data_IF_493983829403
#
_entry.id   IF_493983829403
#
_cell.length_a   1.000
_cell.length_b   1.000
_cell.length_c   1.000
_cell.angle_alpha   90.00
_cell.angle_beta   90.00
_cell.angle_gamma   90.00
#
_symmetry.space_group_name_H-M   'P 1'
#
loop_
_entity.id
_entity.type
_entity.pdbx_description
1 polymer ?
#
# COMPACT_ATOMS: atom_id res chain seq x y z
N UNK A 1 25.78 -16.79 46.08
CA UNK A 1 24.98 -15.86 45.12
C UNK A 1 24.22 -16.71 43.93
N UNK A 2 23.15 -16.85 43.45
CA UNK A 2 23.27 -17.59 42.04
C UNK A 2 22.47 -16.21 41.25
N UNK A 3 22.83 -16.06 40.16
CA UNK A 3 22.69 -14.86 39.39
C UNK A 3 21.57 -15.08 38.79
N UNK A 4 20.11 -14.75 38.69
CA UNK A 4 19.12 -14.75 38.44
C UNK A 4 19.04 -14.56 36.53
N UNK A 5 19.41 -15.15 36.00
CA UNK A 5 18.60 -15.25 34.03
C UNK A 5 17.13 -15.38 34.53
N UNK A 6 16.61 -13.81 34.39
CA UNK A 6 15.37 -13.86 34.25
C UNK A 6 14.97 -13.05 33.51
N UNK A 7 15.37 -13.33 31.45
CA UNK A 7 14.44 -12.78 30.43
C UNK A 7 13.35 -13.73 30.55
N UNK A 8 12.43 -13.40 31.14
CA UNK A 8 11.25 -14.04 30.75
C UNK A 8 10.40 -13.62 29.64
N UNK A 9 10.66 -13.87 28.47
CA UNK A 9 9.78 -13.55 27.08
C UNK A 9 8.55 -14.00 28.16
N UNK A 10 7.88 -12.70 27.99
CA UNK A 10 6.29 -13.08 28.22
C UNK A 10 5.45 -13.65 27.19
N UNK A 11 4.92 -14.28 27.19
CA UNK A 11 4.44 -16.03 26.80
C UNK A 11 2.90 -15.45 26.33
N UNK A 12 2.36 -14.23 26.78
CA UNK A 12 1.00 -13.16 26.91
C UNK A 12 0.74 -13.03 25.50
N UNK A 13 -0.83 -12.62 25.63
CA UNK A 13 -1.11 -11.74 24.17
C UNK A 13 -1.20 -10.58 24.73
N UNK A 14 -0.69 -9.19 24.39
CA UNK A 14 -0.58 -8.23 24.64
C UNK A 14 -2.02 -7.65 24.29
N UNK A 15 -2.95 -6.80 24.97
CA UNK A 15 -4.31 -6.31 24.38
C UNK A 15 -3.96 -4.62 24.78
N UNK A 16 -4.40 -3.81 23.80
CA UNK A 16 -4.36 -2.28 23.29
C UNK A 16 -5.66 -2.14 22.96
N UNK A 17 -6.25 -0.95 23.90
CA UNK A 17 -7.12 -0.28 23.00
C UNK A 17 -7.05 1.12 23.77
N UNK A 18 -8.28 2.16 23.68
CA UNK A 18 -8.90 3.02 23.58
C UNK A 18 -8.10 3.54 24.72
N UNK A 19 -7.80 3.48 25.89
CA UNK A 19 -7.39 3.72 27.39
C UNK A 19 -6.41 4.14 26.91
N UNK A 20 -5.34 3.84 25.73
CA UNK A 20 -4.10 4.55 25.26
C UNK A 20 -3.79 5.44 24.25
N UNK A 21 -5.41 6.25 24.35
CA UNK A 21 -5.32 7.43 22.95
C UNK A 21 -5.29 8.78 24.34
N UNK A 22 -4.72 8.67 25.12
CA UNK A 22 -4.13 10.12 25.97
C UNK A 22 -3.04 10.20 25.45
N UNK A 23 -1.98 8.78 25.27
CA UNK A 23 -0.90 9.09 24.73
C UNK A 23 -0.93 9.33 23.23
N UNK A 24 0.45 10.48 23.22
CA UNK A 24 0.84 10.52 21.37
C UNK A 24 0.83 9.39 20.91
N UNK A 25 1.62 8.23 21.44
CA UNK A 25 2.33 7.39 20.75
C UNK A 25 2.64 6.13 21.69
N UNK A 26 2.33 4.86 20.91
CA UNK A 26 2.62 3.65 21.79
C UNK A 26 3.53 2.69 21.33
N UNK A 27 4.58 2.44 21.87
CA UNK A 27 5.56 1.56 21.64
C UNK A 27 5.19 -0.04 22.49
N UNK A 28 5.28 -0.80 21.30
CA UNK A 28 5.39 -2.02 21.70
C UNK A 28 6.49 -3.01 21.26
N UNK A 29 7.26 -3.70 21.99
CA UNK A 29 8.42 -4.38 21.58
C UNK A 29 7.83 -6.10 22.51
N UNK A 30 8.74 -6.91 21.15
CA UNK A 30 9.01 -8.68 21.56
C UNK A 30 7.90 -9.18 22.01
N UNK A 31 6.46 -8.84 21.51
CA UNK A 31 5.03 -9.96 21.95
C UNK A 31 5.05 -10.55 21.27
N UNK A 32 4.81 -11.84 21.63
CA UNK A 32 4.40 -12.86 20.62
C UNK A 32 3.10 -12.91 19.71
N UNK A 33 1.85 -12.41 20.48
CA UNK A 33 0.85 -12.05 19.77
C UNK A 33 0.46 -10.33 20.71
N UNK A 34 -0.16 -9.48 19.72
CA UNK A 34 -0.56 -8.41 19.82
C UNK A 34 -1.61 -8.38 19.46
N UNK A 35 -3.07 -7.51 20.22
CA UNK A 35 -4.31 -7.70 20.05
C UNK A 35 -4.58 -6.05 19.99
N UNK A 36 -4.75 -5.47 18.73
CA UNK A 36 -5.02 -4.05 18.93
C UNK A 36 -6.65 -3.85 18.57
N UNK A 37 -7.04 -2.37 19.23
CA UNK A 37 -8.55 -2.79 19.10
C UNK A 37 -8.88 -1.50 18.06
N UNK A 38 -9.66 -1.88 17.12
CA UNK A 38 -10.33 -0.80 16.66
C UNK A 38 -10.07 0.39 16.56
N UNK A 39 -10.83 1.07 18.11
CA UNK A 39 -10.97 2.16 18.86
C UNK A 39 -9.92 3.44 18.90
N UNK A 40 -8.24 2.86 18.31
CA UNK A 40 -7.43 3.65 18.40
C UNK A 40 -7.07 4.64 17.58
N UNK A 41 -6.85 5.73 18.21
CA UNK A 41 -6.78 7.04 17.86
C UNK A 41 -5.30 7.48 18.06
N UNK A 42 -4.27 7.02 18.68
CA UNK A 42 -2.76 7.39 18.72
C UNK A 42 -2.15 6.36 18.04
N UNK A 43 -0.75 6.95 17.31
CA UNK A 43 0.67 6.52 16.72
C UNK A 43 0.84 5.29 17.61
N UNK A 44 1.25 4.41 16.62
CA UNK A 44 1.63 2.73 17.26
C UNK A 44 2.71 2.69 16.40
N UNK A 45 3.89 1.95 17.49
CA UNK A 45 4.95 1.71 16.79
C UNK A 45 4.92 0.11 17.04
N UNK A 46 5.39 -0.85 16.39
CA UNK A 46 5.57 -2.37 16.89
C UNK A 46 6.65 -2.43 16.78
N UNK A 47 7.70 -3.09 17.28
CA UNK A 47 9.28 -3.64 16.86
C UNK A 47 9.28 -5.40 17.17
N UNK A 48 9.75 -5.60 16.31
CA UNK A 48 9.68 -7.44 17.01
C UNK A 48 8.56 -7.90 18.10
N UNK A 49 7.37 -8.17 17.11
CA UNK A 49 6.02 -8.24 17.16
C UNK A 49 5.56 -9.62 16.31
N UNK A 50 5.71 -10.93 17.06
CA UNK A 50 5.43 -11.66 16.23
C UNK A 50 4.41 -12.03 15.30
N UNK A 51 3.01 -11.40 15.84
CA UNK A 51 1.56 -11.30 15.79
C UNK A 51 1.16 -10.52 15.78
N UNK A 52 0.54 -9.64 14.99
CA UNK A 52 -0.21 -8.76 15.46
C UNK A 52 -1.75 -8.87 14.94
N UNK A 53 -2.69 -9.05 15.65
CA UNK A 53 -4.07 -8.73 15.13
C UNK A 53 -5.22 -7.99 15.39
N UNK A 54 -6.01 -7.65 15.10
CA UNK A 54 -7.13 -6.48 14.71
C UNK A 54 -8.44 -7.25 14.88
N UNK A 55 -8.92 -6.46 16.10
CA UNK A 55 -10.11 -7.22 16.88
C UNK A 55 -11.35 -7.09 15.79
N UNK A 56 -11.55 -5.94 15.34
CA UNK A 56 -12.70 -5.53 14.09
C UNK A 56 -12.08 -5.28 13.02
N UNK A 57 -12.24 -6.66 12.48
CA UNK A 57 -12.15 -6.40 10.39
C UNK A 57 -13.30 -6.71 9.80
N UNK A 58 -14.64 -6.99 10.33
CA UNK A 58 -15.71 -7.23 9.12
C UNK A 58 -16.46 -6.03 9.09
N UNK A 59 -16.71 -4.94 9.90
CA UNK A 59 -17.12 -3.84 9.49
C UNK A 59 -16.47 -2.64 9.38
N UNK A 60 -17.13 -1.40 8.35
CA UNK A 60 -16.60 -0.24 7.84
C UNK A 60 -17.02 0.37 9.23
N UNK A 61 -16.64 0.37 10.41
CA UNK A 61 -16.65 1.33 11.64
C UNK A 61 -15.19 2.26 11.34
N UNK A 62 -15.71 3.21 10.32
CA UNK A 62 -15.06 4.60 10.46
C UNK A 62 -14.91 4.53 12.54
N UNK A 63 -14.03 5.29 13.10
CA UNK A 63 -14.03 5.30 14.32
C UNK A 63 -14.65 6.20 14.38
N UNK A 64 -15.72 6.21 15.87
CA UNK A 64 -17.13 6.97 16.25
C UNK A 64 -17.04 8.65 16.03
N UNK A 65 -15.84 8.74 15.98
CA UNK A 65 -15.44 10.41 15.82
C UNK A 65 -13.61 10.44 15.01
N UNK A 66 -13.73 10.99 13.89
CA UNK A 66 -12.73 10.71 13.13
C UNK A 66 -11.26 11.37 14.11
N UNK A 67 -10.13 10.64 14.13
CA UNK A 67 -9.38 11.17 15.20
C UNK A 67 -9.16 12.44 14.64
N UNK A 68 -8.54 13.16 15.46
CA UNK A 68 -8.33 14.52 15.37
C UNK A 68 -7.15 14.74 15.83
N UNK A 69 -6.30 13.56 16.04
CA UNK A 69 -4.62 13.50 15.36
C UNK A 69 -4.78 12.90 14.60
N UNK A 70 -3.95 12.72 13.50
CA UNK A 70 -3.55 12.03 12.20
C UNK A 70 -2.64 10.61 12.69
N UNK A 71 -3.12 9.35 13.15
CA UNK A 71 -2.23 8.46 13.74
C UNK A 71 -1.53 7.76 12.95
N UNK A 72 -0.10 6.84 13.08
CA UNK A 72 0.51 6.45 12.19
C UNK A 72 0.53 5.05 12.44
N UNK A 73 1.26 4.24 11.80
CA UNK A 73 0.85 2.82 12.46
C UNK A 73 2.33 2.15 11.91
N UNK A 74 3.48 1.92 12.44
CA UNK A 74 4.66 1.40 12.14
C UNK A 74 4.84 -0.23 12.89
N UNK A 75 5.28 -0.69 11.74
CA UNK A 75 5.79 -1.76 11.74
C UNK A 75 7.26 -2.29 11.55
N UNK A 76 8.07 -2.77 12.45
CA UNK A 76 9.33 -3.31 11.89
C UNK A 76 9.79 -5.05 12.93
N UNK A 77 10.02 -5.57 11.82
CA UNK A 77 9.97 -6.77 12.08
C UNK A 77 9.05 -7.16 12.72
N UNK A 78 7.77 -7.33 12.01
CA UNK A 78 6.43 -7.59 12.88
C UNK A 78 5.27 -8.52 11.58
N UNK A 79 4.97 -9.42 11.54
CA UNK A 79 3.82 -9.86 11.80
C UNK A 79 2.12 -9.37 11.74
N UNK A 80 1.53 -9.30 10.19
CA UNK A 80 0.27 -8.51 10.81
C UNK A 80 -0.81 -9.37 9.78
N UNK A 81 -1.97 -9.47 9.98
CA UNK A 81 -2.98 -10.14 9.33
C UNK A 81 -3.51 -9.28 8.82
N UNK A 82 -4.34 -7.76 9.57
CA UNK A 82 -4.82 -6.95 8.11
C UNK A 82 -4.48 -5.40 8.73
N UNK A 83 -4.18 -4.82 7.55
CA UNK A 83 -4.17 -3.07 8.49
C UNK A 83 -5.36 -2.47 8.72
N UNK A 84 -5.47 -2.21 10.08
CA UNK A 84 -6.66 -1.36 10.69
C UNK A 84 -6.91 0.33 10.16
N UNK A 85 -8.20 0.21 10.50
CA UNK A 85 -8.80 1.54 9.71
C UNK A 85 -8.00 2.45 10.64
N UNK A 86 -8.50 3.96 10.77
CA UNK A 86 -8.25 4.96 11.22
C UNK A 86 -7.03 5.12 11.27
N UNK A 87 -5.73 4.73 10.88
CA UNK A 87 -3.83 5.77 10.63
C UNK A 87 -4.19 6.19 9.10
N UNK A 88 -3.66 7.02 9.24
CA UNK A 88 -3.05 8.27 8.19
C UNK A 88 -1.53 8.17 7.66
N UNK A 89 -0.77 7.21 8.35
CA UNK A 89 0.19 7.19 8.13
C UNK A 89 0.70 5.83 7.97
N UNK A 90 1.24 5.04 7.38
CA UNK A 90 1.44 3.36 7.26
C UNK A 90 2.88 3.27 7.18
N UNK A 91 3.61 2.81 8.08
CA UNK A 91 5.57 2.34 8.00
C UNK A 91 5.20 0.85 7.93
N UNK A 92 6.19 0.39 7.38
CA UNK A 92 6.47 -1.49 7.64
C UNK A 92 8.23 -1.56 6.97
N UNK A 93 8.37 -1.92 7.48
CA UNK A 93 10.11 -2.49 7.24
C UNK A 93 10.35 -4.09 7.81
N UNK A 94 11.03 -4.48 7.47
CA UNK A 94 11.06 -6.12 7.85
C UNK A 94 10.03 -7.08 8.24
N UNK A 95 8.89 -6.93 7.31
CA UNK A 95 7.62 -7.00 8.11
C UNK A 95 6.95 -7.81 6.85
N UNK A 96 5.47 -8.55 7.61
CA UNK A 96 4.61 -9.30 6.72
C UNK A 96 3.43 -8.65 6.69
N UNK A 97 2.56 -8.50 5.83
CA UNK A 97 1.51 -8.52 5.84
C UNK A 97 0.66 -9.21 5.35
N UNK A 98 -0.19 -10.45 6.07
CA UNK A 98 -0.64 -11.90 5.45
C UNK A 98 -2.30 -11.56 4.85
N UNK A 99 -3.03 -10.74 4.87
CA UNK A 99 -4.40 -9.84 4.51
C UNK A 99 -4.02 -9.02 3.58
N UNK A 100 -5.02 -7.76 3.80
CA UNK A 100 -4.85 -7.06 2.45
C UNK A 100 -4.50 -5.71 3.05
N UNK A 101 -3.74 -4.54 2.36
CA UNK A 101 -3.38 -3.86 2.08
C UNK A 101 -4.62 -2.71 1.99
N UNK A 102 -5.41 -2.10 2.53
CA UNK A 102 -6.40 -1.48 1.94
C UNK A 102 -6.44 0.23 2.18
N UNK A 103 -6.86 1.02 1.30
CA UNK A 103 -6.44 2.73 1.46
C UNK A 103 -7.46 2.93 2.69
N UNK A 104 -7.18 4.26 3.05
CA UNK A 104 -7.73 5.60 3.85
C UNK A 104 -7.67 6.64 2.96
N UNK A 105 -8.02 7.36 3.45
CA UNK A 105 -8.16 9.22 3.22
C UNK A 105 -7.05 9.85 3.99
N UNK A 106 -5.92 10.41 2.90
CA UNK A 106 -4.71 10.62 3.51
C UNK A 106 -3.68 9.71 3.55
N UNK A 107 -4.02 8.58 2.97
CA UNK A 107 -2.34 7.47 3.32
C UNK A 107 -1.54 7.85 2.92
N UNK A 108 -0.49 7.93 3.34
CA UNK A 108 0.91 7.93 3.33
C UNK A 108 1.25 6.94 3.87
N UNK A 109 2.16 6.20 2.44
CA UNK A 109 2.52 4.49 2.82
C UNK A 109 4.33 4.53 2.54
N UNK A 110 4.70 3.52 3.32
CA UNK A 110 6.07 3.92 3.05
C UNK A 110 6.69 1.57 3.70
N UNK A 111 6.58 1.19 2.54
CA UNK A 111 6.86 -0.48 2.57
C UNK A 111 8.53 -0.50 2.36
N UNK A 112 9.14 -1.41 3.36
CA UNK A 112 10.52 -1.50 2.49
C UNK A 112 10.87 -2.82 3.59
N UNK A 113 11.33 -3.73 2.39
CA UNK A 113 12.29 -4.93 2.73
C UNK A 113 11.13 -6.37 3.68
N UNK A 114 9.89 -6.55 2.66
CA UNK A 114 8.75 -6.92 3.14
C UNK A 114 8.03 -7.60 2.62
N UNK A 115 6.99 -8.20 2.72
CA UNK A 115 6.19 -9.24 1.72
C UNK A 115 4.63 -8.99 2.66
N UNK A 116 4.29 -8.31 0.99
CA UNK A 116 2.44 -8.06 1.32
C UNK A 116 1.74 -9.38 0.31
N UNK A 117 0.87 -9.85 1.07
CA UNK A 117 -0.23 -10.65 0.26
C UNK A 117 -0.70 -10.56 -0.32
N UNK A 118 -1.84 -9.66 -0.26
CA UNK A 118 -2.84 -8.89 -0.96
C UNK A 118 -2.89 -7.15 -0.90
N UNK A 119 -2.07 -6.91 -2.35
CA UNK A 119 -2.29 -5.29 -2.55
C UNK A 119 -3.36 -4.63 -3.21
N UNK A 120 -4.18 -3.77 -2.53
CA UNK A 120 -5.51 -3.46 -3.13
C UNK A 120 -5.82 -1.47 -2.75
N UNK A 121 -5.22 -0.37 -3.44
CA UNK A 121 -4.90 0.90 -2.80
C UNK A 121 -5.85 1.25 -3.97
N UNK A 122 -7.12 1.89 -3.31
CA UNK A 122 -7.62 2.95 -4.10
C UNK A 122 -7.45 4.64 -3.66
N UNK A 123 -7.61 5.74 -4.55
CA UNK A 123 -7.02 6.90 -4.39
C UNK A 123 -8.75 7.32 -4.19
N UNK A 124 -8.73 8.12 -2.95
CA UNK A 124 -9.63 9.31 -2.24
C UNK A 124 -9.58 10.09 -3.39
N UNK A 125 -10.78 10.75 -4.41
CA UNK A 125 -10.92 12.00 -5.18
C UNK A 125 -10.46 13.24 -4.04
N UNK A 126 -9.93 14.29 -4.61
CA UNK A 126 -9.61 15.57 -3.57
C UNK A 126 -8.28 15.33 -2.78
N UNK A 127 -7.89 14.12 -2.42
CA UNK A 127 -6.83 13.69 -1.46
C UNK A 127 -6.06 12.87 -2.32
N UNK A 128 -4.77 13.73 -1.57
CA UNK A 128 -3.03 13.10 -2.08
C UNK A 128 -2.75 12.30 -1.57
N UNK A 129 -2.05 11.15 -2.16
CA UNK A 129 -1.40 10.09 -1.70
C UNK A 129 -0.14 10.11 -1.92
N UNK A 130 0.85 9.51 -0.79
CA UNK A 130 2.33 9.27 -1.66
C UNK A 130 2.31 8.28 -0.79
N UNK A 131 2.26 6.75 -2.14
CA UNK A 131 2.54 5.52 -1.58
C UNK A 131 4.28 4.96 -1.89
N UNK A 132 5.02 4.42 -1.18
CA UNK A 132 6.44 4.06 -1.54
C UNK A 132 6.51 2.83 -1.11
N UNK A 133 6.84 1.92 -2.27
CA UNK A 133 7.02 0.19 -1.56
C UNK A 133 8.45 0.08 -2.25
N UNK A 134 9.55 -0.42 -1.41
CA UNK A 134 10.59 -0.74 -1.99
C UNK A 134 11.33 -1.86 -1.28
N UNK A 135 12.04 -2.55 -2.67
CA UNK A 135 12.49 -4.42 -2.27
C UNK A 135 11.29 -5.38 -1.41
N UNK A 136 9.80 -5.52 -1.50
CA UNK A 136 9.36 -5.74 -1.28
C UNK A 136 8.41 -6.78 -2.88
N UNK A 137 8.09 -7.82 -1.87
CA UNK A 137 7.16 -9.12 -2.53
C UNK A 137 6.03 -8.64 -2.37
N UNK A 138 4.80 -8.50 -3.46
CA UNK A 138 3.70 -8.24 -3.37
C UNK A 138 3.68 -9.90 -3.80
N UNK A 139 2.07 -10.75 -3.29
CA UNK A 139 1.81 -12.00 -3.92
C UNK A 139 0.73 -11.89 -4.74
N UNK A 140 -0.13 -11.03 -4.68
CA UNK A 140 -0.86 -10.24 -5.71
C UNK A 140 -1.72 -9.10 -5.51
N UNK A 141 -1.45 -8.43 -6.76
CA UNK A 141 -2.26 -7.12 -7.13
C UNK A 141 -3.68 -6.98 -7.40
N UNK A 142 -4.59 -6.59 -6.50
CA UNK A 142 -6.02 -6.84 -7.27
C UNK A 142 -6.54 -5.18 -7.28
N UNK A 143 -6.00 -4.58 -7.05
CA UNK A 143 -6.42 -2.87 -7.45
C UNK A 143 -6.04 -2.06 -6.72
N UNK A 144 -5.02 -0.83 -7.95
CA UNK A 144 -4.02 0.30 -7.65
C UNK A 144 -4.65 1.06 -8.59
N UNK A 145 -5.64 1.90 -7.58
CA UNK A 145 -6.51 3.26 -8.39
C UNK A 145 -5.69 4.49 -7.81
N UNK A 146 -5.23 5.25 -8.90
CA UNK A 146 -4.43 6.73 -8.49
C UNK A 146 -5.23 7.79 -8.63
N UNK A 147 -5.94 8.32 -7.71
CA UNK A 147 -6.76 9.74 -8.30
C UNK A 147 -6.09 11.18 -8.18
N UNK A 148 -6.20 12.23 -8.68
CA UNK A 148 -5.69 13.65 -8.45
C UNK A 148 -4.50 13.52 -8.09
N UNK A 149 -3.60 13.66 -8.65
CA UNK A 149 -1.73 14.52 -7.43
C UNK A 149 -1.53 13.12 -6.35
N UNK A 150 -2.01 11.93 -7.05
CA UNK A 150 -1.81 11.06 -5.87
C UNK A 150 -0.34 10.04 -6.69
N UNK A 151 0.48 9.62 -5.91
CA UNK A 151 1.89 8.88 -5.99
C UNK A 151 1.84 7.57 -6.00
N UNK A 152 2.18 6.61 -6.42
CA UNK A 152 3.02 5.25 -6.40
C UNK A 152 4.12 5.10 -6.88
N UNK A 153 5.21 4.78 -6.44
CA UNK A 153 6.68 4.34 -6.82
C UNK A 153 6.89 2.86 -6.28
N UNK A 154 7.05 2.02 -6.90
CA UNK A 154 7.33 0.72 -6.73
C UNK A 154 8.80 0.74 -7.55
N UNK A 155 10.04 0.18 -6.75
CA UNK A 155 11.00 -0.08 -6.79
C UNK A 155 11.62 -1.36 -6.14
N UNK A 156 12.51 -1.83 -6.84
CA UNK A 156 13.55 -3.17 -6.37
C UNK A 156 12.59 -4.69 -6.16
N UNK A 157 11.20 -4.26 -6.54
CA UNK A 157 10.24 -5.26 -6.30
C UNK A 157 9.49 -6.37 -6.72
N UNK A 158 9.26 -7.36 -6.26
CA UNK A 158 8.92 -8.39 -7.27
C UNK A 158 7.21 -8.56 -6.86
N UNK A 159 6.19 -8.15 -7.95
CA UNK A 159 5.11 -8.84 -8.27
C UNK A 159 4.65 -10.38 -8.56
N UNK A 160 3.91 -11.44 -7.77
CA UNK A 160 3.73 -12.28 -8.37
C UNK A 160 2.69 -12.52 -8.76
N UNK A 161 1.59 -12.27 -8.36
CA UNK A 161 0.43 -12.14 -9.41
C UNK A 161 -0.45 -10.65 -9.59
N UNK A 162 -1.28 -10.64 -11.00
CA UNK A 162 -1.93 -9.16 -11.28
C UNK A 162 -3.02 -9.41 -11.80
N UNK A 163 -4.35 -9.13 -11.24
CA UNK A 163 -5.34 -9.05 -11.85
C UNK A 163 -5.70 -8.50 -13.05
N UNK A 164 -6.84 -8.28 -14.20
CA UNK A 164 -6.59 -7.90 -14.79
C UNK A 164 -6.93 -6.68 -15.20
N UNK A 165 -7.63 -6.01 -13.80
CA UNK A 165 -8.10 -4.27 -13.56
C UNK A 165 -7.14 -3.49 -12.83
N UNK A 166 -5.58 -4.44 -12.48
CA UNK A 166 -5.22 -4.01 -11.70
C UNK A 166 -4.53 -2.76 -11.41
N UNK A 167 -4.16 -1.66 -12.29
CA UNK A 167 -3.74 -0.44 -12.42
C UNK A 167 -4.41 0.67 -13.12
N UNK A 168 -4.79 1.63 -12.67
CA UNK A 168 -5.85 2.87 -13.25
C UNK A 168 -5.23 3.88 -12.44
N UNK A 169 -4.35 4.54 -13.61
CA UNK A 169 -4.07 6.06 -13.06
C UNK A 169 -4.73 6.90 -13.48
N UNK A 170 -5.37 8.20 -12.64
CA UNK A 170 -5.77 8.65 -13.30
C UNK A 170 -5.65 10.96 -12.90
N UNK A 171 -5.93 11.46 -14.08
CA UNK A 171 -5.56 12.82 -13.62
C UNK A 171 -4.37 13.04 -13.01
N UNK A 172 -3.23 13.91 -12.91
CA UNK A 172 -2.04 14.49 -12.41
C UNK A 172 -1.51 13.25 -11.65
N UNK A 173 -2.09 12.31 -11.88
CA UNK A 173 -1.53 11.04 -10.37
C UNK A 173 -0.07 10.54 -11.46
N UNK A 174 0.86 9.67 -10.64
CA UNK A 174 2.28 9.52 -10.98
C UNK A 174 2.28 7.69 -10.74
N UNK A 175 2.61 6.88 -11.56
CA UNK A 175 2.63 5.68 -11.75
C UNK A 175 4.59 5.72 -11.55
N UNK A 176 5.35 5.41 -10.81
CA UNK A 176 6.49 4.98 -11.24
C UNK A 176 7.26 3.23 -10.85
N UNK A 177 7.75 2.46 -11.43
CA UNK A 177 7.98 1.33 -11.40
C UNK A 177 9.36 1.46 -12.10
N UNK A 178 10.65 0.69 -10.91
CA UNK A 178 11.73 1.05 -11.45
C UNK A 178 12.58 -0.97 -10.91
N UNK A 179 13.10 -1.03 -11.60
CA UNK A 179 13.85 -2.60 -11.40
C UNK A 179 13.74 -3.60 -10.30
N UNK A 180 11.99 -3.53 -11.23
CA UNK A 180 10.93 -4.47 -10.02
C UNK A 180 10.60 -5.84 -11.55
N UNK A 181 9.98 -6.90 -11.16
CA UNK A 181 9.81 -8.15 -11.72
C UNK A 181 8.22 -8.76 -11.86
N UNK A 182 7.73 -8.96 -13.06
CA UNK A 182 6.24 -8.92 -12.81
C UNK A 182 5.94 -10.14 -13.02
N UNK A 183 5.80 -11.53 -12.57
CA UNK A 183 6.14 -12.76 -12.50
C UNK A 183 4.84 -13.71 -13.32
N UNK A 184 3.24 -13.78 -12.93
CA UNK A 184 2.27 -13.79 -13.42
C UNK A 184 1.09 -12.88 -13.77
N UNK A 185 0.36 -13.34 -14.80
CA UNK A 185 -0.57 -12.24 -15.49
C UNK A 185 0.12 -11.42 -16.10
N UNK A 186 -1.14 -10.50 -17.01
CA UNK A 186 -1.00 -9.69 -17.84
C UNK A 186 -1.27 -8.29 -17.23
N UNK A 187 -0.24 -7.69 -16.70
CA UNK A 187 -0.82 -6.39 -15.46
C UNK A 187 -1.38 -5.16 -17.00
N UNK A 188 -2.32 -5.13 -16.31
CA UNK A 188 -3.22 -3.88 -17.65
C UNK A 188 -3.03 -2.89 -16.52
N UNK A 189 -1.80 -1.83 -17.04
CA UNK A 189 -2.08 -0.81 -16.90
C UNK A 189 -2.99 0.37 -17.66
N UNK A 190 -4.15 1.18 -17.23
CA UNK A 190 -5.20 1.72 -17.61
C UNK A 190 -4.65 3.33 -17.22
N UNK A 191 -4.11 4.51 -17.91
CA UNK A 191 -3.70 5.42 -18.06
C UNK A 191 -4.69 6.55 -18.48
N UNK A 192 -5.45 7.55 -17.89
CA UNK A 192 -6.61 8.43 -18.33
C UNK A 192 -5.53 10.40 -17.94
N UNK A 193 -6.59 10.97 -18.13
CA UNK A 193 -6.27 12.13 -18.72
C UNK A 193 -4.85 12.73 -17.95
N UNK A 194 -3.81 13.20 -18.60
CA UNK A 194 -2.67 13.83 -17.71
C UNK A 194 -1.26 12.78 -16.54
N UNK A 195 -2.47 11.53 -16.56
CA UNK A 195 -1.57 10.66 -15.87
C UNK A 195 -0.06 10.37 -16.09
N UNK A 196 0.93 10.56 -15.34
CA UNK A 196 2.40 10.36 -15.59
C UNK A 196 2.94 8.66 -15.24
N UNK A 197 3.17 8.27 -16.33
CA UNK A 197 3.58 6.85 -15.72
C UNK A 197 5.54 6.54 -15.89
N UNK A 198 6.57 6.12 -15.13
CA UNK A 198 7.60 6.20 -15.28
C UNK A 198 8.28 4.40 -15.01
N UNK A 199 8.58 3.68 -16.30
CA UNK A 199 8.67 2.59 -15.79
C UNK A 199 10.20 2.40 -16.34
N UNK A 200 11.27 1.28 -15.43
CA UNK A 200 12.68 1.52 -16.01
C UNK A 200 13.32 0.02 -15.03
N UNK A 201 13.81 -0.39 -16.06
CA UNK A 201 14.43 -2.28 -15.69
C UNK A 201 13.25 -2.98 -14.98
N UNK A 202 12.46 -3.05 -15.61
CA UNK A 202 11.47 -3.80 -15.64
C UNK A 202 10.95 -5.07 -16.20
N UNK A 203 10.98 -6.10 -15.57
CA UNK A 203 11.00 -7.80 -16.51
C UNK A 203 9.34 -8.00 -15.98
N UNK A 204 8.83 -8.82 -17.27
CA UNK A 204 7.23 -9.00 -16.65
C UNK A 204 6.62 -8.93 -18.45
N UNK A 205 5.45 -8.87 -18.35
CA UNK A 205 4.38 -8.73 -19.22
C UNK A 205 3.30 -7.25 -18.66
N UNK A 206 3.45 -6.25 -19.17
CA UNK A 206 3.04 -4.84 -18.80
C UNK A 206 1.87 -4.77 -20.38
N UNK A 207 0.59 -5.04 -19.94
CA UNK A 207 0.07 -4.24 -20.79
C UNK A 207 -0.31 -2.37 -20.67
N UNK A 208 -0.10 -1.19 -21.33
CA UNK A 208 -0.49 -0.63 -21.23
C UNK A 208 -1.21 0.07 -22.15
N UNK A 209 -2.51 0.76 -21.81
CA UNK A 209 -3.85 1.32 -22.46
C UNK A 209 -4.31 2.42 -21.94
N UNK A 210 -4.20 3.29 -23.31
CA UNK A 210 -4.41 5.03 -22.65
C UNK A 210 -5.96 4.82 -22.79
N UNK A 211 -6.99 5.84 -22.13
CA UNK A 211 -8.06 6.31 -22.36
C UNK A 211 -8.47 7.24 -21.84
N UNK A 212 -9.10 8.18 -23.07
CA UNK A 212 -9.68 9.33 -22.89
C UNK A 212 -11.10 9.16 -22.14
N UNK A 213 -11.65 9.78 -21.40
CA UNK A 213 -12.10 9.89 -20.53
C UNK A 213 -12.61 12.01 -21.10
N UNK A 214 -13.38 11.65 -22.43
CA UNK A 214 -14.09 12.55 -22.53
C UNK A 214 -15.80 12.88 -22.03
N UNK A 215 -16.14 13.22 -20.94
CA UNK A 215 -17.32 14.03 -19.94
C UNK A 215 -18.35 14.66 -21.30
N UNK A 216 -19.23 13.92 -21.95
CA UNK A 216 -20.20 14.51 -22.58
C UNK A 216 -20.57 13.85 -23.52
N UNK A 217 -21.42 12.77 -24.13
CA UNK A 217 -22.10 12.80 -25.06
C UNK A 217 -20.51 12.66 -27.03
N UNK A 218 -20.82 11.19 -26.75
CA UNK A 218 -20.51 10.71 -28.28
C UNK A 218 -19.11 9.98 -28.09
N UNK A 219 -19.87 8.23 -28.28
CA UNK A 219 -18.64 7.29 -28.64
C UNK A 219 -18.34 7.11 -29.98
N UNK A 220 -17.72 8.05 -30.16
CA UNK A 220 -16.33 7.34 -31.42
C UNK A 220 -15.06 8.22 -31.00
N UNK A 221 -14.13 7.05 -30.90
CA UNK A 221 -12.60 7.69 -31.55
C UNK A 221 -11.96 6.78 -30.01
N UNK A 222 -11.82 5.31 -30.06
CA UNK A 222 -11.02 4.84 -29.26
C UNK A 222 -9.71 4.48 -30.32
N UNK A 223 -8.82 5.40 -29.70
CA UNK A 223 -7.36 5.25 -30.63
C UNK A 223 -6.68 4.30 -29.85
N UNK A 224 -6.88 2.81 -30.32
CA UNK A 224 -6.24 1.48 -29.64
C UNK A 224 -4.64 1.67 -29.87
N UNK A 225 -3.90 2.57 -29.35
CA UNK A 225 -2.60 2.38 -29.06
C UNK A 225 -1.94 1.65 -28.18
N UNK A 226 -1.84 0.02 -28.50
CA UNK A 226 -0.79 -0.81 -27.91
C UNK A 226 0.55 -0.92 -28.08
N UNK A 227 0.96 -0.76 -26.97
CA UNK A 227 2.39 -1.01 -26.55
C UNK A 227 2.59 -2.30 -25.78
N UNK A 228 3.11 -3.28 -26.25
CA UNK A 228 3.76 -4.52 -25.55
C UNK A 228 5.31 -4.09 -25.31
N UNK A 229 5.25 -4.04 -24.12
CA UNK A 229 7.02 -3.98 -24.11
C UNK A 229 7.33 -5.09 -23.85
N UNK A 230 8.46 -5.63 -24.22
CA UNK A 230 8.96 -6.94 -24.07
C UNK A 230 10.52 -6.23 -24.40
N UNK A 231 11.09 -5.36 -23.28
CA UNK A 231 12.69 -5.03 -22.88
C UNK A 231 13.33 -5.14 -21.24
N UNK A 232 14.00 -5.78 -21.27
CA UNK A 232 15.00 -5.01 -19.91
C UNK A 232 15.68 -3.41 -19.66
N UNK A 233 15.52 -2.89 -20.62
CA UNK A 233 15.95 -1.51 -20.99
C UNK A 233 15.39 -0.43 -21.57
N UNK A 234 14.00 0.19 -20.83
CA UNK A 234 13.51 1.07 -22.00
C UNK A 234 12.51 2.44 -21.52
N UNK A 235 12.71 3.42 -21.38
CA UNK A 235 12.76 4.58 -20.58
C UNK A 235 11.76 5.29 -21.67
N UNK A 236 10.13 5.21 -21.27
CA UNK A 236 9.21 5.79 -21.98
C UNK A 236 8.63 6.99 -21.04
N UNK A 237 9.56 8.36 -21.27
CA UNK A 237 8.56 9.49 -21.08
C UNK A 237 7.44 9.50 -21.94
N UNK A 238 5.84 8.92 -22.07
CA UNK A 238 4.86 9.82 -22.82
C UNK A 238 4.37 10.95 -22.27
N UNK A 239 5.34 12.35 -22.69
CA UNK A 239 4.60 13.47 -22.72
C UNK A 239 3.49 13.83 -23.78
N UNK A 240 2.46 14.12 -22.60
CA UNK A 240 0.89 14.17 -23.47
C UNK A 240 1.45 15.73 -24.29
N UNK A 241 1.27 16.08 -25.80
CA UNK A 241 1.97 17.05 -26.31
C UNK A 241 0.38 17.23 -26.92
N UNK A 242 -0.14 18.40 -26.29
CA UNK A 242 -1.74 18.81 -26.75
C UNK A 242 -1.07 19.66 -28.00
N UNK A 243 -2.06 19.41 -29.24
CA UNK A 243 -2.15 20.43 -30.03
C UNK A 243 -3.30 20.91 -30.33
#
# INVERSE_FOLDING_TARGET
>A
MPQGKGRGAFEGVVYINSTVNDFETVYVTNAKTLMLSSGLCTSVNLYHVKSALYTNTTNKEVPASPCKAKPGLHLYNTTIDNVPSGFHTYSMENSRLLGTLIEHPQLQVKVSNSYINVLNIETPKGVNCDIRIQRTTINLMTGVVLNENSGIVLTASEVKNVSLKSIRVYDTSHLSIARSSFLQGEANILLHNMANITLENVTGTLKIRYGHLRSGSDVTGMEKKWLVVLCPLLILQLNSVYH
#
